data_IF_537840385738
#
_entry.id   IF_537840385738
#
_cell.length_a   1.000
_cell.length_b   1.000
_cell.length_c   1.000
_cell.angle_alpha   90.00
_cell.angle_beta   90.00
_cell.angle_gamma   90.00
#
_symmetry.space_group_name_H-M   'P 1'
#
loop_
_entity.id
_entity.type
_entity.pdbx_description
1 polymer ?
#
# COMPACT_ATOMS: atom_id res chain seq x y z
N UNK A 1 -7.66 4.17 -28.66
CA UNK A 1 -7.83 3.01 -28.03
C UNK A 1 -8.00 2.89 -26.54
N UNK A 2 -8.46 1.61 -25.89
CA UNK A 2 -8.93 1.53 -24.47
C UNK A 2 -8.29 1.99 -23.69
N UNK A 3 -7.16 1.92 -24.08
CA UNK A 3 -5.97 2.36 -23.13
C UNK A 3 -5.66 3.87 -23.13
N UNK A 4 -5.92 4.31 -24.02
CA UNK A 4 -5.79 5.30 -24.12
C UNK A 4 -6.83 6.34 -23.14
N UNK A 5 -7.95 5.83 -23.56
CA UNK A 5 -9.41 6.58 -23.02
C UNK A 5 -8.93 6.04 -20.89
N UNK A 6 -8.67 4.85 -20.73
CA UNK A 6 -8.04 4.92 -19.39
C UNK A 6 -7.07 5.85 -19.36
N UNK A 7 -6.09 6.47 -19.50
CA UNK A 7 -5.00 7.07 -19.56
C UNK A 7 -5.56 8.63 -19.16
N UNK A 8 -6.75 9.23 -19.99
CA UNK A 8 -7.82 10.11 -20.18
C UNK A 8 -8.55 10.29 -18.78
N UNK A 9 -8.95 9.12 -18.48
CA UNK A 9 -9.49 8.96 -17.21
C UNK A 9 -8.26 9.05 -15.64
N UNK A 10 -7.67 8.63 -16.10
CA UNK A 10 -6.57 9.02 -14.76
C UNK A 10 -5.80 10.35 -14.71
N UNK A 11 -5.46 10.74 -15.60
CA UNK A 11 -5.09 12.13 -15.70
C UNK A 11 -4.41 12.83 -14.28
N UNK A 12 -4.55 13.54 -13.60
CA UNK A 12 -4.03 14.18 -12.62
C UNK A 12 -4.31 13.71 -11.49
N UNK A 13 -5.24 12.65 -11.33
CA UNK A 13 -5.50 11.94 -10.17
C UNK A 13 -5.67 10.46 -9.87
N UNK A 14 -6.17 9.53 -9.91
CA UNK A 14 -5.91 8.16 -9.77
C UNK A 14 -7.49 7.38 -9.52
N UNK A 15 -7.44 6.39 -10.53
CA UNK A 15 -8.47 5.65 -11.22
C UNK A 15 -9.02 4.05 -10.37
N UNK A 16 -9.31 4.01 -9.79
CA UNK A 16 -9.40 2.66 -9.04
C UNK A 16 -10.93 2.15 -9.25
N UNK A 17 -10.97 0.37 -9.51
CA UNK A 17 -12.00 -0.19 -10.34
C UNK A 17 -10.94 -1.76 -9.63
N UNK A 18 -11.99 -2.57 -10.19
CA UNK A 18 -12.28 -3.90 -9.92
C UNK A 18 -10.90 -4.31 -11.07
N UNK A 19 -10.71 -5.47 -11.18
CA UNK A 19 -9.48 -5.66 -11.97
C UNK A 19 -9.86 -6.62 -13.15
N UNK A 20 -11.55 -7.21 -12.84
CA UNK A 20 -12.22 -7.92 -13.96
C UNK A 20 -12.70 -6.70 -14.88
N UNK A 21 -13.36 -5.36 -13.98
CA UNK A 21 -13.36 -4.11 -15.34
C UNK A 21 -12.25 -3.73 -16.08
N UNK A 22 -10.80 -3.83 -15.88
CA UNK A 22 -9.99 -3.33 -16.18
C UNK A 22 -9.59 -4.14 -17.32
N UNK A 23 -9.81 -5.73 -16.99
CA UNK A 23 -9.62 -6.19 -18.48
C UNK A 23 -10.67 -6.50 -19.01
N UNK A 24 -12.19 -6.24 -18.95
CA UNK A 24 -13.10 -6.34 -19.39
C UNK A 24 -12.91 -5.15 -21.02
N UNK A 25 -12.18 -3.87 -19.59
CA UNK A 25 -12.41 -2.83 -21.25
C UNK A 25 -11.58 -3.36 -21.91
N UNK A 26 -10.48 -4.01 -21.47
CA UNK A 26 -9.14 -4.01 -22.67
C UNK A 26 -9.70 -5.72 -23.49
N UNK A 27 -10.71 -6.01 -23.23
CA UNK A 27 -10.79 -6.68 -24.64
C UNK A 27 -10.39 -8.57 -24.18
N UNK A 28 -9.68 -8.46 -22.76
CA UNK A 28 -8.99 -10.02 -22.48
C UNK A 28 -10.93 -10.57 -21.83
N UNK A 29 -11.49 -11.11 -22.33
CA UNK A 29 -12.44 -12.00 -21.67
C UNK A 29 -11.98 -13.24 -20.98
N UNK A 30 -11.52 -13.42 -19.98
CA UNK A 30 -11.38 -14.64 -19.51
C UNK A 30 -10.21 -14.75 -18.26
N UNK A 31 -10.25 -15.70 -17.48
CA UNK A 31 -8.51 -15.72 -16.60
C UNK A 31 -7.37 -15.47 -17.04
N UNK A 32 -7.00 -14.55 -16.82
CA UNK A 32 -5.43 -13.64 -17.40
C UNK A 32 -4.52 -15.04 -16.75
N UNK A 33 -4.17 -15.48 -17.16
CA UNK A 33 -2.62 -16.01 -17.22
C UNK A 33 -1.53 -14.86 -16.30
N UNK A 34 -0.94 -15.57 -15.72
CA UNK A 34 0.40 -15.03 -15.35
C UNK A 34 1.60 -13.70 -16.13
N UNK A 35 1.33 -14.45 -17.49
CA UNK A 35 2.33 -13.36 -17.88
C UNK A 35 1.36 -12.27 -18.70
N UNK A 36 0.08 -12.98 -18.79
CA UNK A 36 -0.87 -11.98 -19.91
C UNK A 36 -0.93 -10.53 -18.68
N UNK A 37 -1.02 -11.03 -17.23
CA UNK A 37 -1.24 -10.32 -16.09
C UNK A 37 0.03 -9.31 -16.09
N UNK A 38 1.52 -9.59 -16.18
CA UNK A 38 2.52 -8.99 -16.46
C UNK A 38 2.92 -8.07 -17.38
N UNK A 39 2.27 -8.75 -19.14
CA UNK A 39 2.10 -7.95 -19.99
C UNK A 39 1.16 -6.57 -19.63
N UNK A 40 0.01 -7.36 -19.37
CA UNK A 40 -0.76 -5.75 -19.21
C UNK A 40 -0.02 -4.63 -18.46
N UNK A 41 0.43 -4.70 -17.26
CA UNK A 41 0.99 -3.68 -16.30
C UNK A 41 2.57 -3.27 -17.21
N UNK A 42 3.22 -3.69 -17.52
CA UNK A 42 3.82 -3.71 -18.54
C UNK A 42 3.54 -2.24 -19.43
N UNK A 43 2.68 -2.93 -20.22
CA UNK A 43 1.96 -1.96 -21.19
C UNK A 43 1.04 -0.83 -20.83
N UNK A 44 0.62 -0.98 -19.39
CA UNK A 44 0.15 0.21 -18.82
C UNK A 44 1.37 1.31 -18.24
N UNK A 45 2.76 0.83 -17.77
CA UNK A 45 3.62 1.59 -17.29
C UNK A 45 4.32 2.19 -18.96
N UNK A 46 4.35 1.73 -20.38
CA UNK A 46 4.92 1.90 -21.04
C UNK A 46 3.84 3.14 -21.57
N UNK A 47 2.53 3.42 -20.98
CA UNK A 47 1.61 4.91 -20.88
C UNK A 47 2.14 5.66 -19.86
N UNK A 48 3.12 5.54 -19.05
CA UNK A 48 3.31 6.17 -18.04
C UNK A 48 1.99 5.82 -16.78
N UNK A 49 1.61 4.97 -16.77
CA UNK A 49 0.65 4.63 -15.66
C UNK A 49 1.05 3.79 -14.59
N UNK A 50 1.15 3.41 -13.73
CA UNK A 50 1.39 2.78 -12.72
C UNK A 50 0.52 1.84 -12.19
N UNK A 51 0.44 0.81 -11.98
CA UNK A 51 -0.76 -0.01 -10.90
C UNK A 51 -0.45 -0.11 -9.69
N UNK A 52 -1.39 -0.48 -8.76
CA UNK A 52 -1.39 -0.93 -7.21
C UNK A 52 -2.71 -1.99 -7.29
N UNK A 53 -1.97 -3.21 -7.02
CA UNK A 53 -0.18 -3.93 -6.42
C UNK A 53 0.44 -3.73 -7.23
N UNK A 54 1.88 -3.85 -7.19
CA UNK A 54 2.77 -3.67 -8.03
C UNK A 54 3.33 -5.05 -8.43
N UNK A 55 2.18 -5.59 -9.16
CA UNK A 55 2.88 -7.11 -9.73
C UNK A 55 3.79 -7.63 -10.19
N UNK A 56 4.54 -5.90 -10.89
CA UNK A 56 6.11 -7.07 -11.71
C UNK A 56 7.36 -6.63 -10.36
N UNK A 57 6.53 -6.22 -9.12
CA UNK A 57 7.68 -6.06 -8.39
C UNK A 57 7.57 -7.27 -7.71
N UNK A 58 6.80 -8.75 -7.75
CA UNK A 58 6.61 -9.57 -7.64
C UNK A 58 5.25 -9.50 -6.38
N UNK A 59 4.45 -8.52 -6.19
CA UNK A 59 3.03 -8.27 -5.63
C UNK A 59 2.46 -9.38 -6.03
N UNK A 60 1.43 -9.99 -4.83
CA UNK A 60 0.29 -11.14 -5.67
C UNK A 60 -0.59 -10.67 -6.49
N UNK A 61 -0.66 -11.46 -7.42
CA UNK A 61 -1.94 -10.81 -8.64
C UNK A 61 -3.30 -11.09 -8.60
N UNK A 62 -3.78 -9.97 -8.75
CA UNK A 62 -5.07 -9.74 -8.06
C UNK A 62 -6.16 -10.52 -8.94
N UNK A 63 -7.21 -10.78 -8.53
CA UNK A 63 -8.10 -11.69 -8.82
C UNK A 63 -9.12 -10.53 -9.48
N UNK A 64 -10.27 -11.21 -10.52
CA UNK A 64 -10.88 -10.64 -10.75
C UNK A 64 -11.92 -9.15 -10.20
N UNK A 65 -12.14 -10.36 -9.20
CA UNK A 65 -12.73 -9.11 -7.84
C UNK A 65 -12.20 -8.72 -7.11
N UNK A 66 -10.84 -8.11 -7.00
CA UNK A 66 -9.68 -7.48 -6.78
C UNK A 66 -10.18 -6.35 -6.94
N UNK A 67 -10.04 -4.80 -6.13
CA UNK A 67 -9.59 -3.59 -6.85
C UNK A 67 -8.01 -3.36 -7.21
N UNK A 68 -8.06 -2.64 -7.80
CA UNK A 68 -6.45 -2.19 -8.31
C UNK A 68 -7.07 -0.48 -8.42
N UNK A 69 -5.60 -0.03 -8.33
CA UNK A 69 -5.85 1.72 -8.49
C UNK A 69 -4.87 1.69 -9.61
N UNK A 70 -4.78 2.67 -10.82
CA UNK A 70 -4.15 3.25 -11.50
C UNK A 70 -3.92 4.75 -11.25
N UNK A 71 -2.59 5.27 -11.25
CA UNK A 71 -2.17 6.21 -11.36
C UNK A 71 -1.09 6.80 -12.48
N UNK A 72 -0.86 8.39 -12.28
CA UNK A 72 0.29 8.66 -13.49
C UNK A 72 1.58 8.21 -13.22
N UNK A 73 2.65 7.54 -13.29
CA UNK A 73 3.83 7.30 -13.25
C UNK A 73 4.94 8.05 -14.31
N UNK A 74 5.20 9.59 -14.03
CA UNK A 74 6.05 10.01 -14.48
C UNK A 74 7.20 9.42 -14.52
N UNK A 75 8.08 9.40 -15.46
CA UNK A 75 9.38 9.20 -15.22
C UNK A 75 9.92 10.24 -14.68
N UNK A 76 9.65 11.60 -14.90
CA UNK A 76 10.24 12.33 -14.41
C UNK A 76 10.39 12.68 -12.72
N UNK A 77 9.65 11.75 -12.18
CA UNK A 77 9.07 11.86 -10.78
C UNK A 77 10.23 11.08 -10.32
N UNK A 78 10.34 10.10 -10.52
CA UNK A 78 11.73 9.01 -10.13
C UNK A 78 10.47 7.34 -10.77
N UNK A 79 11.59 6.20 -10.39
CA UNK A 79 10.95 5.31 -10.61
C UNK A 79 10.12 4.77 -9.62
N UNK A 80 8.72 4.57 -10.34
CA UNK A 80 7.28 4.15 -9.65
C UNK A 80 7.44 2.66 -8.86
N UNK A 81 8.31 1.83 -9.29
CA UNK A 81 8.53 0.24 -8.99
C UNK A 81 9.11 0.12 -7.32
N UNK A 82 8.21 -0.85 -6.48
CA UNK A 82 8.08 -1.14 -5.32
C UNK A 82 9.55 -1.58 -4.78
N UNK A 83 10.06 -1.01 -4.10
CA UNK A 83 11.50 -0.98 -3.05
C UNK A 83 11.26 -1.59 -1.84
N UNK A 84 11.92 -2.06 -0.95
CA UNK A 84 12.26 -1.91 0.29
C UNK A 84 11.54 -1.27 1.42
N UNK A 85 12.01 -0.29 1.01
CA UNK A 85 11.88 1.70 1.60
C UNK A 85 10.28 1.80 1.32
N UNK A 86 9.70 1.69 0.06
CA UNK A 86 8.26 1.49 0.02
C UNK A 86 7.44 0.43 0.58
N UNK A 87 7.95 -0.92 0.72
CA UNK A 87 7.31 -1.65 1.35
C UNK A 87 6.89 -1.46 2.75
N UNK A 88 7.84 -0.95 3.33
CA UNK A 88 7.95 -0.10 4.68
C UNK A 88 6.93 0.30 4.82
N UNK A 89 7.12 1.39 4.13
CA UNK A 89 6.17 2.51 4.21
C UNK A 89 4.70 2.25 3.68
N UNK A 90 4.69 1.17 3.11
CA UNK A 90 2.81 0.10 3.07
C UNK A 90 2.54 -0.44 3.73
N UNK A 91 3.18 -0.41 4.51
CA UNK A 91 3.04 -2.03 5.79
C UNK A 91 2.50 -0.61 6.66
N UNK A 92 3.55 0.38 7.00
CA UNK A 92 2.89 1.23 8.37
C UNK A 92 1.70 1.80 7.72
N UNK A 93 1.49 2.07 6.36
CA UNK A 93 -0.45 3.01 6.33
C UNK A 93 -1.23 1.23 6.08
N UNK A 94 -0.51 -0.20 6.25
CA UNK A 94 -1.77 -0.61 6.21
C UNK A 94 -2.08 -0.91 8.08
N UNK A 95 -1.09 -0.87 9.04
CA UNK A 95 -1.27 -0.70 10.31
C UNK A 95 -2.15 0.81 10.70
N UNK A 96 -1.60 1.70 10.39
CA UNK A 96 -2.32 2.94 10.61
C UNK A 96 -4.13 2.78 9.89
N UNK A 97 -4.26 2.24 8.56
CA UNK A 97 -5.67 2.08 8.15
C UNK A 97 -5.98 1.05 9.29
N UNK A 98 -5.52 0.29 9.73
CA UNK A 98 -5.98 -1.06 10.60
C UNK A 98 -6.75 -0.67 11.92
N UNK A 99 -6.29 0.63 12.49
CA UNK A 99 -6.32 1.55 13.86
C UNK A 99 -7.36 2.18 13.30
N UNK A 100 -7.49 3.15 12.70
CA UNK A 100 -8.36 4.01 11.42
C UNK A 100 -9.66 3.45 11.55
N UNK A 101 -9.87 2.12 11.00
CA UNK A 101 -11.05 1.48 11.18
C UNK A 101 -11.39 0.55 11.83
N UNK A 102 -10.77 0.38 13.06
CA UNK A 102 -10.89 -0.49 14.55
C UNK A 102 -12.33 0.30 14.94
N UNK A 103 -12.65 1.27 14.82
CA UNK A 103 -14.10 2.01 15.27
C UNK A 103 -15.03 2.23 14.51
N UNK A 104 -15.09 1.56 13.40
CA UNK A 104 -15.99 1.85 11.70
C UNK A 104 -15.28 2.23 10.66
N UNK A 105 -16.12 3.01 9.71
CA UNK A 105 -15.71 3.68 8.95
C UNK A 105 -14.42 4.98 8.87
N UNK A 106 -13.07 4.42 7.98
CA UNK A 106 -12.31 5.75 8.14
C UNK A 106 -12.83 7.15 7.54
N UNK A 107 -12.72 7.78 8.76
CA UNK A 107 -13.36 9.61 8.61
C UNK A 107 -12.63 10.07 6.73
N UNK A 108 -13.16 10.92 6.50
CA UNK A 108 -12.50 11.97 5.43
C UNK A 108 -10.87 12.42 6.51
N UNK A 109 -11.41 12.88 7.24
CA UNK A 109 -10.55 13.33 7.97
C UNK A 109 -9.06 12.46 8.51
N UNK A 110 -9.42 11.51 8.39
CA UNK A 110 -8.06 10.21 8.60
C UNK A 110 -7.82 10.47 7.60
N UNK A 111 -8.31 9.79 6.49
CA UNK A 111 -8.20 10.23 5.21
C UNK A 111 -6.62 10.67 4.69
N UNK A 112 -7.27 12.33 4.83
CA UNK A 112 -6.33 13.46 4.79
C UNK A 112 -4.94 13.37 5.49
N UNK A 113 -5.26 13.30 6.67
CA UNK A 113 -4.21 13.25 7.71
C UNK A 113 -3.31 12.11 6.99
N UNK A 114 -3.75 10.66 7.19
CA UNK A 114 -2.97 10.05 6.56
C UNK A 114 -2.14 10.35 4.90
N UNK A 115 -3.09 11.04 4.25
CA UNK A 115 -2.43 11.34 2.88
C UNK A 115 -0.96 12.57 3.00
N UNK A 116 -1.64 13.11 3.98
CA UNK A 116 -0.38 14.40 4.42
C UNK A 116 0.85 13.94 4.83
N UNK A 117 0.52 12.23 5.94
CA UNK A 117 1.90 12.00 5.94
C UNK A 117 3.03 11.15 5.06
N UNK A 118 2.20 10.91 3.68
CA UNK A 118 2.70 10.28 2.82
C UNK A 118 3.79 11.13 2.32
N UNK A 119 2.99 12.54 2.36
CA UNK A 119 3.37 13.86 1.41
C UNK A 119 4.99 14.17 1.88
N UNK A 120 4.83 14.35 3.54
CA UNK A 120 5.80 14.51 4.19
C UNK A 120 7.00 13.30 4.02
N UNK A 121 7.03 12.41 3.43
CA UNK A 121 7.92 10.95 3.56
C UNK A 121 8.76 11.32 2.74
N UNK A 122 9.97 12.61 2.58
CA UNK A 122 10.48 13.12 1.49
C UNK A 122 11.73 11.89 1.24
N UNK A 123 11.83 10.96 2.07
CA UNK A 123 13.17 9.85 1.72
C UNK A 123 12.69 8.64 0.60
N UNK A 124 11.03 9.27 0.14
CA UNK A 124 11.00 8.59 -1.02
C UNK A 124 10.56 9.48 -2.46
N UNK A 125 10.95 9.12 -3.86
CA UNK A 125 10.50 9.86 -4.42
C UNK A 125 8.50 10.30 -4.63
N UNK A 126 8.40 11.00 -5.44
CA UNK A 126 7.33 11.63 -6.04
C UNK A 126 6.59 10.50 -6.38
N UNK A 127 7.22 9.39 -7.56
CA UNK A 127 6.09 8.50 -7.93
C UNK A 127 6.05 7.56 -6.93
N UNK A 128 6.81 7.29 -5.79
CA UNK A 128 6.67 6.22 -4.69
C UNK A 128 5.74 6.71 -3.89
N UNK A 129 5.65 8.19 -3.46
CA UNK A 129 4.13 8.72 -3.09
C UNK A 129 2.89 8.59 -3.58
N UNK A 130 3.10 8.88 -4.87
CA UNK A 130 1.60 8.91 -5.79
C UNK A 130 1.12 6.46 -5.69
N UNK A 131 2.16 6.06 -5.62
CA UNK A 131 1.94 4.46 -5.43
C UNK A 131 1.16 4.20 -4.49
N UNK A 132 1.80 5.00 -2.86
CA UNK A 132 1.57 4.95 -1.66
C UNK A 132 0.21 5.38 -1.49
N UNK A 133 -0.47 6.79 -2.08
CA UNK A 133 -1.80 7.40 -2.12
C UNK A 133 -2.73 5.79 -2.68
N UNK A 134 -2.20 5.67 -3.56
CA UNK A 134 -3.17 4.45 -4.67
C UNK A 134 -3.20 3.36 -3.08
N UNK A 135 -2.11 2.71 -2.62
CA UNK A 135 -2.39 1.65 -1.57
C UNK A 135 -2.69 1.83 -0.19
N UNK A 136 -3.03 3.37 -0.16
CA UNK A 136 -3.54 3.87 1.31
C UNK A 136 -5.51 3.62 0.27
N UNK A 137 -5.76 3.85 -0.78
CA UNK A 137 -6.85 4.22 -1.32
C UNK A 137 -7.86 2.65 -1.17
N UNK A 138 -7.01 1.50 -1.55
CA UNK A 138 -7.20 -0.20 -1.93
C UNK A 138 -7.05 -0.30 -0.37
N UNK A 139 -6.18 0.36 1.08
CA UNK A 139 -6.55 -0.69 1.79
C UNK A 139 -7.54 0.28 2.67
N UNK A 140 -7.74 0.99 2.39
CA UNK A 140 -9.32 1.91 3.12
C UNK A 140 -10.27 0.97 2.91
N UNK A 141 -10.53 0.39 0.95
CA UNK A 141 -11.69 -0.50 0.40
C UNK A 141 -11.71 -1.85 1.04
N UNK A 142 -10.24 -2.27 1.39
CA UNK A 142 -10.09 -3.53 2.01
C UNK A 142 -9.30 -3.32 2.88
N UNK A 143 -9.51 -3.27 4.54
CA UNK A 143 -8.47 -3.56 5.07
C UNK A 143 -7.66 -5.04 4.88
N UNK A 144 -6.45 -4.75 5.71
CA UNK A 144 -5.58 -5.90 5.66
C UNK A 144 -5.85 -6.62 7.19
N UNK A 145 -6.20 -8.24 7.39
CA UNK A 145 -6.72 -8.65 8.34
C UNK A 145 -5.31 -9.04 9.39
N UNK A 146 -5.48 -8.91 10.67
CA UNK A 146 -3.91 -9.06 11.30
C UNK A 146 -3.08 -10.13 11.29
N UNK A 147 -3.64 -11.40 10.77
CA UNK A 147 -2.61 -12.07 10.66
C UNK A 147 -2.10 -11.84 8.96
N UNK A 148 -2.40 -11.20 8.12
CA UNK A 148 -2.11 -10.66 7.24
C UNK A 148 -0.78 -9.56 7.39
N UNK A 149 -0.84 -8.32 8.15
CA UNK A 149 -0.24 -7.69 8.71
C UNK A 149 0.92 -8.36 9.94
N UNK A 150 0.73 -9.49 10.68
CA UNK A 150 2.22 -10.11 10.63
C UNK A 150 2.73 -10.85 9.83
N UNK A 151 2.39 -11.33 9.32
CA UNK A 151 3.01 -11.93 7.69
C UNK A 151 3.76 -10.92 7.01
N UNK A 152 3.32 -9.86 7.35
CA UNK A 152 3.92 -8.66 6.18
C UNK A 152 4.87 -7.88 7.00
N UNK A 153 5.07 -8.17 8.65
CA UNK A 153 6.10 -7.59 9.22
C UNK A 153 7.16 -8.80 10.06
N UNK A 154 6.81 -9.67 9.92
CA UNK A 154 8.08 -10.58 9.87
C UNK A 154 8.79 -10.87 9.50
N UNK A 155 9.56 -10.36 7.85
CA UNK A 155 10.53 -10.31 7.54
C UNK A 155 10.91 -8.93 7.64
N UNK A 156 10.60 -7.73 7.76
CA UNK A 156 11.28 -6.52 8.32
C UNK A 156 12.53 -6.55 8.91
N UNK A 157 13.90 -5.58 9.08
CA UNK A 157 14.32 -5.52 9.80
C UNK A 157 14.09 -4.95 11.31
N UNK A 158 14.23 -5.01 12.44
CA UNK A 158 14.00 -4.12 13.68
C UNK A 158 14.52 -2.80 13.74
N UNK A 159 15.26 -2.55 12.77
CA UNK A 159 14.97 -0.69 12.34
C UNK A 159 13.77 -0.34 11.83
N UNK A 160 13.48 -0.83 10.96
CA UNK A 160 12.25 -0.49 10.38
C UNK A 160 11.06 -0.69 11.16
N UNK A 161 10.82 -2.02 12.11
CA UNK A 161 9.52 -2.34 13.27
C UNK A 161 9.78 -1.07 14.03
N UNK A 162 11.00 -0.70 14.46
CA UNK A 162 11.37 0.03 15.23
C UNK A 162 10.20 2.16 14.88
N UNK A 163 10.73 2.01 13.54
CA UNK A 163 10.29 3.18 12.76
C UNK A 163 9.08 3.35 12.81
N UNK A 164 8.13 2.04 12.15
CA UNK A 164 7.14 2.02 12.51
C UNK A 164 6.29 2.52 14.00
N UNK A 165 6.90 1.65 14.51
CA UNK A 165 6.62 1.75 15.79
C UNK A 165 6.43 2.94 16.84
N UNK A 166 7.20 4.11 15.76
CA UNK A 166 7.35 5.49 16.67
C UNK A 166 6.22 6.23 16.03
N UNK A 167 6.17 5.66 14.65
CA UNK A 167 5.39 6.72 13.36
C UNK A 167 3.66 6.26 13.98
N UNK A 168 3.01 5.04 14.59
CA UNK A 168 1.80 4.82 15.05
C UNK A 168 2.01 5.42 16.42
N UNK A 169 2.82 5.32 17.16
CA UNK A 169 2.48 6.04 18.27
C UNK A 169 2.53 7.33 18.37
N UNK A 170 2.83 8.21 17.48
CA UNK A 170 2.67 9.74 17.13
C UNK A 170 1.31 9.80 16.31
N UNK A 171 0.94 9.00 15.65
CA UNK A 171 -0.41 9.42 15.35
C UNK A 171 -1.83 9.03 16.44
N UNK A 172 -1.50 8.33 17.16
CA UNK A 172 -2.19 8.14 18.84
C UNK A 172 -2.33 9.15 19.44
N UNK A 173 -1.03 9.75 19.44
CA UNK A 173 -1.19 11.00 19.96
C UNK A 173 -1.81 12.46 19.48
N UNK A 174 -1.44 12.20 17.95
CA UNK A 174 -2.08 13.60 17.04
C UNK A 174 -3.56 13.57 17.27
N UNK A 175 -4.38 11.86 17.54
CA UNK A 175 -5.63 12.21 17.77
C UNK A 175 -6.27 12.52 19.29
N UNK A 176 -5.57 13.40 19.95
CA UNK A 176 -5.37 14.58 20.95
C UNK A 176 -6.93 14.16 22.18
N UNK A 177 -7.22 12.85 22.01
CA UNK A 177 -8.49 12.66 22.79
C UNK A 177 -8.38 11.52 23.66
N UNK A 178 -7.70 11.72 24.85
CA UNK A 178 -7.05 10.81 25.37
C UNK A 178 -7.50 9.26 25.90
N UNK A 179 -8.39 8.74 24.76
CA UNK A 179 -9.04 7.20 25.40
C UNK A 179 -8.30 6.10 24.04
N UNK A 180 -7.17 6.13 23.54
CA UNK A 180 -7.29 5.28 22.57
C UNK A 180 -6.19 4.44 23.04
N UNK A 181 -5.59 4.04 24.03
CA UNK A 181 -4.72 3.22 24.54
C UNK A 181 -4.83 1.90 23.50
N UNK A 182 -4.10 2.39 22.36
CA UNK A 182 -3.71 0.93 21.46
C UNK A 182 -2.12 0.33 22.27
N UNK A 183 -1.79 -0.44 22.64
CA UNK A 183 -0.74 -1.30 23.22
C UNK A 183 -0.87 -2.71 21.99
N UNK A 184 -0.01 -1.79 20.56
CA UNK A 184 0.56 -3.25 20.11
C UNK A 184 1.75 -3.15 20.60
N UNK A 185 1.66 -4.43 21.53
CA UNK A 185 2.58 -5.34 21.32
C UNK A 185 3.11 -6.15 19.97
N UNK A 186 4.22 -5.02 19.93
CA UNK A 186 4.80 -5.77 18.74
C UNK A 186 5.99 -6.89 18.95
N UNK A 187 6.21 -7.95 19.04
CA UNK A 187 6.84 -9.52 19.18
C UNK A 187 8.31 -9.15 19.32
N UNK A 188 8.89 -8.98 20.46
CA UNK A 188 10.30 -8.68 20.78
C UNK A 188 11.03 -9.92 20.41
N UNK A 189 11.32 -10.38 19.56
CA UNK A 189 12.29 -11.65 19.20
C UNK A 189 13.77 -11.05 19.83
N UNK A 190 13.42 -11.30 21.12
CA UNK A 190 14.38 -11.65 22.11
C UNK A 190 14.81 -12.87 22.29
N UNK A 191 15.95 -13.45 22.17
CA UNK A 191 16.31 -14.79 22.93
C UNK A 191 16.63 -15.35 24.14
N UNK A 192 15.84 -15.85 24.97
CA UNK A 192 16.09 -16.32 26.05
C UNK A 192 17.34 -17.00 26.32
N UNK A 193 18.40 -15.93 26.78
CA UNK A 193 19.52 -16.29 27.33
C UNK A 193 19.37 -17.12 28.52
N UNK A 194 19.58 -18.77 28.46
CA UNK A 194 19.62 -19.44 29.82
C UNK A 194 20.98 -19.28 30.28
N UNK A 195 21.03 -18.35 31.56
CA UNK A 195 22.12 -18.64 32.16
C UNK A 195 22.40 -20.46 33.07
N UNK A 196 22.58 -20.78 32.61
CA UNK A 196 23.54 -21.98 33.87
C UNK A 196 24.58 -21.14 34.42
N UNK A 197 23.75 -21.48 35.68
CA UNK A 197 24.22 -20.99 36.82
C UNK A 197 24.80 -22.47 37.23
N UNK A 198 26.30 -23.00 37.33
CA UNK A 198 26.85 -23.65 38.28
C UNK A 198 26.71 -23.48 39.80
#
# INVERSE_FOLDING_TARGET
TELNDIKAQVRDGMLVMSFGELTGRLKGAGALSRDKVLGLARALEFLHLGMEPDVLAGQKLPKAEDSVALFVADPAEGAARSTPAYQAAAVTLDLACSVALADGDASGAELIHLTRHIESWTHLNVAHRKRLKAHLRLRIMQPTTLAGLKKKLEPLAAEAKRTIAKFLAHLAEADGDGQRTFMVELPTGAPHRQEHTE
#
